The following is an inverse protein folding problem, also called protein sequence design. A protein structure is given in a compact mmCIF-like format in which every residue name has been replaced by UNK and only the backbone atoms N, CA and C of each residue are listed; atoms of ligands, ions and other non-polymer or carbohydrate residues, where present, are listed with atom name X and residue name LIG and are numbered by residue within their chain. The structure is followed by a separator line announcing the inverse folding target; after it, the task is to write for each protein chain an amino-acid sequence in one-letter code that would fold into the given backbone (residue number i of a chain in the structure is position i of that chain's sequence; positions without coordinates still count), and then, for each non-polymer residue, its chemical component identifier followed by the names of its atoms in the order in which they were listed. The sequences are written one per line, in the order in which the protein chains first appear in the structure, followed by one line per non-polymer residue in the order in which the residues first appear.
data_IF_880473806663
#
_entry.id   IF_880473806663
#
_cell.length_a   1.000
_cell.length_b   1.000
_cell.length_c   1.000
_cell.angle_alpha   90.00
_cell.angle_beta   90.00
_cell.angle_gamma   90.00
#
_symmetry.space_group_name_H-M   'P 1'
#
loop_
_entity.id
_entity.type
_entity.pdbx_description
1 polymer ?
#
# COMPACT_ATOMS: atom_id res chain seq x y z
N UNK A 1 31.95 -21.08 -6.79
CA UNK A 1 31.40 -20.22 -6.64
C UNK A 1 29.80 -20.27 -6.59
N UNK A 2 29.52 -21.61 -5.38
CA UNK A 2 27.94 -21.26 -4.57
C UNK A 2 26.86 -21.05 -5.20
N UNK A 3 26.43 -21.88 -5.33
CA UNK A 3 25.02 -22.82 -5.10
C UNK A 3 24.54 -22.30 -4.01
N UNK A 4 24.79 -22.08 -2.68
CA UNK A 4 24.80 -21.50 -1.86
C UNK A 4 24.28 -20.15 -1.58
N UNK A 5 24.42 -19.57 -2.52
CA UNK A 5 23.92 -18.01 -2.67
C UNK A 5 22.86 -17.89 -2.99
N UNK A 6 22.03 -18.63 -4.07
CA UNK A 6 20.92 -18.63 -4.80
C UNK A 6 20.14 -18.98 -3.81
N UNK A 7 20.05 -19.83 -2.27
CA UNK A 7 19.07 -20.29 -1.68
C UNK A 7 19.01 -19.48 -0.87
N UNK A 8 19.54 -18.16 -0.15
CA UNK A 8 19.46 -17.01 0.83
C UNK A 8 18.71 -15.78 0.00
N UNK A 9 18.38 -15.55 -1.73
CA UNK A 9 17.74 -14.57 -2.10
C UNK A 9 16.29 -14.97 -2.33
N UNK A 10 16.03 -16.52 -2.42
CA UNK A 10 14.53 -16.65 -1.82
C UNK A 10 13.75 -16.52 -0.48
N UNK A 11 14.37 -16.01 0.27
CA UNK A 11 13.48 -16.49 1.35
C UNK A 11 13.30 -14.80 1.93
N UNK A 12 13.58 -13.81 1.34
CA UNK A 12 13.35 -13.05 1.43
C UNK A 12 11.98 -12.22 0.32
N UNK A 13 11.87 -12.78 0.04
CA UNK A 13 10.53 -12.62 -1.27
C UNK A 13 9.14 -13.33 -0.41
N UNK A 14 9.42 -13.88 0.37
CA UNK A 14 8.13 -14.76 0.98
C UNK A 14 7.98 -13.52 2.11
N UNK A 15 8.34 -12.96 2.70
CA UNK A 15 8.15 -11.82 3.65
C UNK A 15 7.29 -10.58 3.20
N UNK A 16 7.44 -10.62 1.97
CA UNK A 16 5.85 -9.23 1.12
C UNK A 16 5.12 -10.07 0.90
N UNK A 17 5.00 -11.48 1.56
CA UNK A 17 3.04 -12.03 1.15
C UNK A 17 2.34 -11.68 2.60
N UNK A 18 2.58 -11.28 3.55
CA UNK A 18 1.38 -10.93 4.06
C UNK A 18 1.18 -9.08 4.10
N UNK A 19 0.09 -8.93 3.17
CA UNK A 19 -0.09 -8.31 2.17
C UNK A 19 -1.19 -7.25 2.79
N UNK A 20 -0.25 -6.00 3.97
CA UNK A 20 -1.40 -5.15 4.62
C UNK A 20 -2.27 -4.62 3.90
N UNK A 21 -2.75 -5.17 2.86
CA UNK A 21 -4.02 -4.61 2.01
C UNK A 21 -4.97 -5.62 2.41
N UNK A 22 -5.94 -5.35 3.63
CA UNK A 22 -7.06 -6.08 4.35
C UNK A 22 -7.87 -5.21 4.80
N UNK A 23 -9.17 -5.89 5.20
CA UNK A 23 -10.46 -4.87 5.23
C UNK A 23 -10.23 -4.40 6.54
N UNK A 24 -9.27 -5.18 7.32
CA UNK A 24 -9.63 -4.17 9.07
C UNK A 24 -8.23 -2.91 8.53
N UNK A 25 -7.28 -2.73 7.73
CA UNK A 25 -6.66 -2.18 7.86
C UNK A 25 -7.14 -0.67 6.70
N UNK A 26 -7.85 -0.99 6.13
CA UNK A 26 -9.06 -0.50 5.08
C UNK A 26 -9.66 0.19 6.44
N UNK A 27 -10.30 -0.11 6.97
CA UNK A 27 -11.40 0.18 8.01
C UNK A 27 -10.79 1.23 8.79
N UNK A 28 -9.42 1.32 9.04
CA UNK A 28 -8.83 2.35 9.84
C UNK A 28 -8.61 3.38 9.30
N UNK A 29 -8.73 3.64 7.89
CA UNK A 29 -8.60 4.98 7.12
C UNK A 29 -10.08 5.80 7.03
N UNK A 30 -9.46 7.24 7.43
CA UNK A 30 -10.53 8.43 7.21
C UNK A 30 -10.02 9.43 6.77
N UNK A 31 -11.01 9.96 6.17
CA UNK A 31 -10.84 11.81 5.46
C UNK A 31 -10.22 12.46 6.51
N UNK A 32 -9.04 13.34 6.18
CA UNK A 32 -8.17 13.97 6.59
C UNK A 32 -6.88 13.37 7.22
N UNK A 33 -7.12 11.98 7.18
CA UNK A 33 -5.83 11.17 7.76
C UNK A 33 -4.45 11.58 6.79
N UNK A 34 -3.43 11.87 7.97
CA UNK A 34 -2.03 12.26 6.85
C UNK A 34 -1.84 10.98 6.08
N UNK A 35 -0.64 11.58 5.12
CA UNK A 35 -0.48 10.19 3.83
C UNK A 35 0.47 9.37 5.03
N UNK A 36 1.41 9.78 5.79
CA UNK A 36 2.44 9.08 6.24
C UNK A 36 1.95 8.15 7.45
N UNK A 37 0.64 8.42 8.07
CA UNK A 37 -0.37 7.38 8.96
C UNK A 37 -0.67 6.43 8.10
N UNK A 38 -1.30 6.97 7.05
CA UNK A 38 -1.66 5.72 5.43
C UNK A 38 -0.78 4.64 5.44
N UNK A 39 0.65 4.79 5.06
CA UNK A 39 1.67 4.40 4.84
C UNK A 39 1.70 3.32 6.12
N UNK A 40 1.81 4.22 7.09
CA UNK A 40 2.36 3.36 8.27
C UNK A 40 1.52 1.77 8.34
N UNK A 41 -0.26 2.45 8.38
CA UNK A 41 -1.28 1.44 8.05
C UNK A 41 -0.83 -0.14 7.20
N UNK A 42 -0.55 0.45 5.48
CA UNK A 42 -1.02 -0.57 4.62
C UNK A 42 0.73 -0.61 3.98
N UNK A 43 1.67 -0.22 4.39
CA UNK A 43 2.93 -0.09 3.75
C UNK A 43 3.32 0.83 2.70
N UNK A 44 4.11 0.77 2.25
CA UNK A 44 4.41 1.36 0.47
C UNK A 44 3.21 1.34 -0.59
N UNK A 45 3.04 2.17 -1.17
CA UNK A 45 2.12 2.34 -2.31
C UNK A 45 2.71 1.83 -3.59
N UNK A 46 1.71 0.41 -3.87
CA UNK A 46 2.37 0.10 -5.40
C UNK A 46 2.74 1.28 -6.36
N UNK A 47 1.61 2.09 -6.73
CA UNK A 47 2.37 3.27 -7.05
C UNK A 47 1.65 4.22 -6.78
N UNK A 48 1.87 5.78 -7.42
CA UNK A 48 1.28 6.95 -6.69
C UNK A 48 1.87 7.84 -7.69
N UNK A 49 0.22 7.93 -8.28
CA UNK A 49 0.28 9.46 -8.91
C UNK A 49 0.12 10.80 -8.92
N UNK A 50 0.36 11.66 -9.16
CA UNK A 50 -0.13 13.15 -8.61
C UNK A 50 0.77 14.10 -9.34
N UNK A 51 0.03 15.29 -9.05
CA UNK A 51 0.29 16.82 -9.39
C UNK A 51 0.57 17.50 -8.02
N UNK A 52 1.52 18.81 -8.14
CA UNK A 52 1.76 19.67 -6.89
C UNK A 52 -0.20 20.11 -5.97
N UNK A 53 0.48 19.30 -4.87
CA UNK A 53 -1.12 19.53 -4.02
C UNK A 53 -1.89 18.80 -3.78
N UNK A 54 -2.21 17.26 -5.31
CA UNK A 54 -2.93 16.45 -5.19
C UNK A 54 -2.67 15.16 -5.60
N UNK A 55 -2.41 13.76 -4.98
CA UNK A 55 -2.00 12.67 -5.62
C UNK A 55 -2.93 11.45 -5.17
N UNK A 56 -2.69 10.21 -5.66
CA UNK A 56 -3.99 9.66 -6.01
C UNK A 56 -2.60 8.14 -5.39
N UNK A 57 -2.82 7.43 -4.08
CA UNK A 57 -1.58 6.16 -4.80
C UNK A 57 -2.94 5.10 -4.27
N UNK A 58 -1.98 4.51 -4.85
CA UNK A 58 -2.81 2.95 -4.90
C UNK A 58 -1.73 1.86 -4.27
N UNK A 59 -2.35 0.73 -3.52
CA UNK A 59 -1.61 -0.15 -2.91
C UNK A 59 -2.28 -1.75 -3.54
N UNK A 60 -1.86 -2.97 -3.62
CA UNK A 60 -1.68 -3.76 -4.09
C UNK A 60 -2.26 -4.20 -5.81
N UNK A 61 -2.64 -5.03 -6.30
CA UNK A 61 -3.10 -5.02 -7.37
C UNK A 61 -4.27 -5.16 -8.06
N UNK A 62 -4.69 -5.78 -9.35
CA UNK A 62 -5.59 -5.59 -10.36
C UNK A 62 -7.22 -6.14 -9.46
N UNK A 63 -6.60 -7.26 -8.70
CA UNK A 63 -8.35 -7.94 -7.66
C UNK A 63 -8.08 -7.94 -6.87
N UNK A 64 -7.20 -6.81 -5.70
CA UNK A 64 -7.07 -6.71 -4.73
C UNK A 64 -6.39 -5.48 -4.35
N UNK A 65 -7.42 -4.60 -4.08
CA UNK A 65 -6.31 -2.92 -4.30
C UNK A 65 -7.26 -1.71 -2.81
N UNK A 66 -6.56 -0.88 -2.51
CA UNK A 66 -6.88 -0.07 -1.88
C UNK A 66 -6.37 1.48 -2.83
N UNK A 67 -7.22 2.26 -2.79
CA UNK A 67 -6.42 3.43 -3.81
C UNK A 67 -6.93 4.92 -2.68
N UNK A 68 -6.27 5.60 -2.88
CA UNK A 68 -6.07 6.77 -1.55
C UNK A 68 -5.97 7.96 -2.45
N UNK A 69 -7.07 9.11 -2.61
CA UNK A 69 -6.59 10.06 -2.88
C UNK A 69 -6.18 11.37 -1.77
N UNK A 70 -5.57 12.33 -2.25
CA UNK A 70 -4.82 12.76 -0.52
C UNK A 70 -4.78 14.15 -1.48
N UNK A 71 -5.04 15.46 -0.76
CA UNK A 71 -4.88 16.96 -1.13
C UNK A 71 -4.30 17.64 0.19
N UNK A 72 -3.40 17.86 -0.12
CA UNK A 72 -1.99 18.43 0.68
C UNK A 72 -2.02 17.70 1.97
N UNK A 73 -1.35 16.27 1.51
CA UNK A 73 -0.94 14.98 2.51
C UNK A 73 -2.15 14.96 2.79
N UNK A 74 -3.16 14.96 2.95
CA UNK A 74 -4.20 14.28 3.68
C UNK A 74 -5.27 13.76 3.11
N UNK A 75 -5.95 12.82 3.42
CA UNK A 75 -6.58 11.83 2.77
C UNK A 75 -8.35 12.90 2.30
N UNK A 76 -8.78 12.25 0.99
CA UNK A 76 -9.50 13.24 0.75
C UNK A 76 -10.42 12.34 0.27
N UNK A 77 -10.51 11.07 -0.50
CA UNK A 77 -10.92 10.03 -0.69
C UNK A 77 -10.40 8.91 -0.51
N UNK A 78 -10.96 7.73 -0.19
CA UNK A 78 -10.77 6.12 -0.61
C UNK A 78 -11.65 5.59 -0.98
N UNK A 79 -10.76 4.04 -1.61
CA UNK A 79 -11.55 3.23 -2.28
C UNK A 79 -10.78 1.89 -2.19
N UNK A 80 -11.43 0.76 -1.63
CA UNK A 80 -11.14 -0.77 -1.79
C UNK A 80 -12.50 -1.31 -2.46
N UNK A 81 -11.50 -2.51 -3.15
CA UNK A 81 -11.75 -3.65 -3.59
C UNK A 81 -10.83 -4.95 -3.45
N UNK A 82 -12.22 -5.87 -3.64
CA UNK A 82 -11.32 -7.58 -2.85
C UNK A 82 -10.73 -7.56 -1.67
N UNK A 83 -10.93 -6.58 -0.91
CA UNK A 83 -10.58 -6.30 0.29
C UNK A 83 -11.28 -8.19 1.28
N UNK A 84 -10.53 -8.90 2.05
CA UNK A 84 -10.89 -9.61 3.15
C UNK A 84 -10.45 -9.74 4.53
#
# INVERSE_FOLDING_TARGET
MSLRSVALISFCVLLAACSKITQENYSKLSAGMPKAQVESLLGSPTECSGALGMSSCTWGDQNTFISVQYAADKVVLFSGQGLK
#
